data_IF_855773969349
#
_entry.id   IF_855773969349
#
_cell.length_a   1.000
_cell.length_b   1.000
_cell.length_c   1.000
_cell.angle_alpha   90.00
_cell.angle_beta   90.00
_cell.angle_gamma   90.00
#
_symmetry.space_group_name_H-M   'P 1'
#
loop_
_entity.id
_entity.type
_entity.pdbx_description
1 polymer ?
#
# COMPACT_ATOMS: atom_id res chain seq x y z
N UNK A 1 -2.30 13.08 -4.99
CA UNK A 1 -1.41 12.18 -4.25
C UNK A 1 -1.89 11.89 -3.00
N UNK A 2 -3.02 10.58 -3.26
CA UNK A 2 -3.36 10.00 -2.47
C UNK A 2 -2.76 8.55 -1.49
N UNK A 3 -1.84 8.28 -1.91
CA UNK A 3 -0.85 7.21 -0.95
C UNK A 3 -0.04 7.92 0.39
N UNK A 4 0.14 9.23 0.20
CA UNK A 4 1.00 10.06 1.02
C UNK A 4 -0.08 10.27 1.95
N UNK A 5 -1.58 10.22 2.41
CA UNK A 5 -2.59 10.51 3.18
C UNK A 5 -3.01 9.18 4.24
N UNK A 6 -2.20 8.35 3.45
CA UNK A 6 -2.54 6.97 4.02
C UNK A 6 -0.75 6.58 4.82
N UNK A 7 -0.04 6.94 4.39
CA UNK A 7 1.57 6.69 4.30
C UNK A 7 2.36 7.89 5.07
N UNK A 8 1.95 8.41 5.77
CA UNK A 8 3.15 9.94 6.09
C UNK A 8 2.32 10.51 7.68
N UNK A 9 2.76 9.81 8.58
CA UNK A 9 3.39 9.83 9.65
C UNK A 9 4.75 10.29 10.06
N UNK A 10 5.20 11.17 10.73
CA UNK A 10 6.36 11.67 11.26
C UNK A 10 7.34 10.57 11.84
N UNK A 11 8.59 10.07 11.36
CA UNK A 11 9.01 9.20 12.45
C UNK A 11 10.28 10.62 13.00
N UNK A 12 10.20 10.25 14.46
CA UNK A 12 10.62 10.94 15.51
C UNK A 12 11.64 9.69 15.57
N UNK A 13 13.42 9.86 14.64
CA UNK A 13 14.66 10.17 14.90
C UNK A 13 15.45 10.47 15.31
N UNK A 14 16.38 10.55 16.95
CA UNK A 14 17.21 11.03 17.45
C UNK A 14 18.25 10.13 17.45
N UNK A 15 19.34 9.98 15.94
CA UNK A 15 20.07 9.63 15.80
C UNK A 15 21.45 10.17 16.70
N UNK A 16 22.22 9.85 17.69
CA UNK A 16 23.37 10.65 18.10
C UNK A 16 24.80 10.07 17.61
N UNK A 17 25.78 10.87 17.15
CA UNK A 17 26.74 11.08 16.64
C UNK A 17 28.37 10.21 17.70
N UNK A 18 28.78 9.34 16.97
CA UNK A 18 30.09 8.69 17.30
C UNK A 18 31.06 8.43 16.40
N UNK A 19 32.01 9.26 16.92
CA UNK A 19 33.34 8.85 15.40
C UNK A 19 34.27 7.81 16.12
N UNK A 20 34.81 7.21 14.87
CA UNK A 20 36.17 6.57 15.15
C UNK A 20 37.01 6.77 13.66
N UNK A 21 38.08 7.06 14.17
CA UNK A 21 39.42 6.95 13.21
C UNK A 21 39.95 6.25 12.16
N UNK A 22 40.58 6.17 11.61
CA UNK A 22 40.89 5.32 9.80
C UNK A 22 42.53 5.13 10.21
N UNK A 23 43.17 4.23 10.80
CA UNK A 23 44.28 4.24 9.83
C UNK A 23 44.49 3.83 8.18
N UNK A 24 45.61 4.15 7.95
CA UNK A 24 46.31 4.54 6.70
C UNK A 24 47.06 2.98 6.18
N UNK A 25 46.61 2.44 5.11
CA UNK A 25 47.43 1.75 4.30
C UNK A 25 47.22 1.92 2.62
N UNK A 26 48.17 1.66 2.09
CA UNK A 26 48.58 2.34 0.30
C UNK A 26 47.95 1.54 -0.58
N UNK A 27 47.92 2.68 -1.37
CA UNK A 27 48.19 2.55 -3.30
C UNK A 27 47.22 1.69 -4.27
N UNK A 28 46.41 1.82 -4.42
CA UNK A 28 45.27 0.85 -5.40
C UNK A 28 45.57 1.87 -6.48
N UNK A 29 45.59 1.02 -7.79
CA UNK A 29 45.58 1.41 -9.51
C UNK A 29 44.20 2.22 -9.83
N UNK A 30 44.70 3.57 -10.53
CA UNK A 30 43.65 4.32 -10.69
C UNK A 30 42.42 3.71 -12.04
N UNK A 31 41.10 4.03 -12.27
CA UNK A 31 40.55 3.47 -12.87
C UNK A 31 40.20 4.62 -13.96
N UNK A 32 40.01 4.42 -15.12
CA UNK A 32 39.98 5.72 -16.31
C UNK A 32 39.06 6.27 -16.24
N UNK A 33 39.45 7.48 -16.76
CA UNK A 33 38.62 8.73 -16.44
C UNK A 33 37.22 8.90 -16.97
N UNK A 34 36.32 9.18 -15.71
CA UNK A 34 35.01 8.99 -16.36
C UNK A 34 34.38 10.62 -17.13
N UNK A 35 34.27 10.59 -18.44
CA UNK A 35 34.01 11.64 -18.98
C UNK A 35 32.63 12.23 -18.27
N UNK A 36 32.49 13.47 -17.95
CA UNK A 36 31.64 14.20 -17.09
C UNK A 36 30.56 15.08 -18.32
N UNK A 37 29.79 14.97 -18.41
CA UNK A 37 28.77 15.68 -19.24
C UNK A 37 28.40 16.40 -18.24
N UNK A 38 28.43 17.82 -19.30
CA UNK A 38 27.91 19.45 -18.82
C UNK A 38 26.99 19.08 -17.98
N UNK A 39 26.23 19.39 -16.95
CA UNK A 39 25.01 19.46 -15.95
C UNK A 39 24.39 20.17 -17.53
N UNK A 40 24.16 21.16 -18.26
CA UNK A 40 22.99 21.26 -18.61
C UNK A 40 22.66 20.28 -20.07
N UNK A 41 23.68 19.51 -20.37
CA UNK A 41 23.07 18.38 -21.47
C UNK A 41 22.98 17.57 -20.65
N UNK A 42 22.32 17.27 -18.97
CA UNK A 42 22.21 16.43 -18.52
C UNK A 42 20.89 17.22 -18.09
N UNK A 43 20.63 18.00 -17.94
CA UNK A 43 19.23 19.19 -18.25
C UNK A 43 18.19 18.36 -19.58
N UNK A 44 18.41 18.36 -20.19
CA UNK A 44 18.04 18.35 -21.66
C UNK A 44 17.61 17.11 -21.94
N UNK A 45 18.73 16.32 -21.45
CA UNK A 45 18.13 14.50 -21.31
C UNK A 45 17.27 14.24 -20.23
N UNK A 46 16.83 15.33 -19.40
CA UNK A 46 15.43 15.20 -18.35
C UNK A 46 14.59 15.86 -18.75
N UNK A 47 14.72 16.52 -20.14
CA UNK A 47 13.28 17.23 -20.05
C UNK A 47 12.09 16.29 -20.17
N UNK A 48 11.12 16.29 -19.74
CA UNK A 48 10.05 15.43 -20.04
C UNK A 48 9.75 15.12 -21.41
N UNK A 49 10.11 13.93 -21.99
CA UNK A 49 9.85 14.09 -23.70
C UNK A 49 8.43 13.69 -23.58
N UNK A 50 7.55 15.13 -24.05
CA UNK A 50 6.04 14.77 -24.50
C UNK A 50 5.97 13.69 -25.15
N UNK A 51 5.69 12.66 -24.40
CA UNK A 51 5.16 11.31 -24.08
C UNK A 51 3.82 11.30 -24.95
N UNK A 52 3.45 11.03 -26.22
CA UNK A 52 2.00 10.88 -26.88
C UNK A 52 1.71 9.57 -26.08
N UNK A 53 0.43 9.62 -25.56
CA UNK A 53 -0.47 8.50 -24.83
C UNK A 53 -0.38 7.71 -23.78
N UNK A 54 0.87 8.19 -23.18
CA UNK A 54 0.84 7.34 -21.48
C UNK A 54 -0.26 7.00 -20.64
N UNK A 55 -1.50 6.67 -21.27
CA UNK A 55 -2.88 6.79 -20.21
C UNK A 55 -2.87 5.19 -19.95
N UNK A 56 -3.50 5.43 -19.02
CA UNK A 56 -3.72 4.03 -18.30
C UNK A 56 -4.92 3.69 -19.15
N UNK A 57 -4.86 1.98 -20.03
CA UNK A 57 -6.08 1.92 -20.88
C UNK A 57 -7.06 0.69 -19.57
N UNK A 58 -8.15 0.25 -20.62
CA UNK A 58 -8.69 -0.73 -20.05
C UNK A 58 -7.90 -1.77 -20.38
N UNK A 59 -8.58 -2.53 -19.18
CA UNK A 59 -7.47 -4.26 -18.61
C UNK A 59 -8.26 -4.90 -18.63
N UNK A 60 -8.93 -5.67 -19.49
CA UNK A 60 -10.12 -7.04 -19.19
C UNK A 60 -9.58 -8.23 -18.04
N UNK A 61 -8.27 -8.02 -17.82
CA UNK A 61 -7.85 -8.88 -16.75
C UNK A 61 -7.60 -8.10 -15.23
N UNK A 62 -8.18 -6.78 -14.89
CA UNK A 62 -8.00 -6.04 -14.17
C UNK A 62 -9.13 -6.57 -12.61
N UNK A 63 -10.26 -6.32 -13.32
CA UNK A 63 -11.64 -6.72 -11.84
C UNK A 63 -11.19 -8.33 -11.80
N UNK A 64 -10.61 -9.92 -12.63
CA UNK A 64 -9.76 -11.00 -12.08
C UNK A 64 -9.35 -10.69 -11.23
N UNK A 65 -8.43 -10.12 -11.23
CA UNK A 65 -6.81 -9.85 -10.79
C UNK A 65 -7.14 -9.39 -9.05
N UNK A 66 -7.78 -8.45 -9.11
CA UNK A 66 -8.52 -7.57 -7.99
C UNK A 66 -9.41 -8.29 -7.48
N UNK A 67 -10.06 -9.54 -7.77
CA UNK A 67 -11.33 -10.37 -6.82
C UNK A 67 -10.54 -11.20 -6.42
N UNK A 68 -9.15 -11.91 -6.91
CA UNK A 68 -8.11 -12.70 -6.54
C UNK A 68 -7.45 -12.31 -5.66
N UNK A 69 -6.56 -10.63 -5.60
CA UNK A 69 -6.41 -10.27 -3.86
C UNK A 69 -7.30 -10.28 -3.36
N UNK A 70 -8.69 -9.82 -3.03
CA UNK A 70 -9.98 -10.03 -1.82
C UNK A 70 -9.42 -11.27 -1.41
N UNK A 71 -10.44 -12.25 -2.15
CA UNK A 71 -9.83 -14.13 -1.89
C UNK A 71 -8.80 -14.08 -1.35
N UNK A 72 -7.56 -14.07 -1.34
CA UNK A 72 -6.11 -13.67 -0.62
C UNK A 72 -6.07 -13.12 0.78
N UNK A 73 -6.36 -12.01 0.63
CA UNK A 73 -6.58 -11.12 1.67
C UNK A 73 -7.44 -11.65 2.77
N UNK A 74 -9.14 -12.48 2.54
CA UNK A 74 -9.84 -13.05 3.29
C UNK A 74 -9.13 -14.38 3.89
N UNK A 75 -8.54 -15.37 2.73
CA UNK A 75 -7.50 -16.42 3.41
C UNK A 75 -6.30 -16.08 4.74
N UNK A 76 -6.14 -14.71 4.44
CA UNK A 76 -5.08 -14.66 5.40
C UNK A 76 -5.44 -13.70 6.77
N UNK A 77 -7.11 -13.31 6.01
CA UNK A 77 -7.41 -13.01 7.88
C UNK A 77 -7.98 -14.53 8.55
N UNK A 78 -9.02 -15.43 7.82
CA UNK A 78 -8.81 -16.39 8.27
C UNK A 78 -7.25 -17.39 9.20
N UNK A 79 -6.32 -17.36 8.39
CA UNK A 79 -5.34 -17.71 9.04
C UNK A 79 -4.65 -17.40 10.31
N UNK A 80 -4.67 -15.66 10.28
CA UNK A 80 -4.91 -15.00 11.63
C UNK A 80 -5.61 -15.63 12.65
N UNK A 81 -7.17 -15.62 12.05
CA UNK A 81 -7.89 -15.98 13.38
C UNK A 81 -7.97 -17.39 13.97
N UNK A 82 -7.38 -18.48 12.75
CA UNK A 82 -7.14 -19.54 13.12
C UNK A 82 -5.76 -19.85 14.32
N UNK A 83 -4.59 -18.89 14.13
CA UNK A 83 -3.81 -18.83 14.63
C UNK A 83 -3.35 -18.28 16.33
N UNK A 84 -4.56 -17.31 16.43
CA UNK A 84 -5.57 -16.79 17.36
C UNK A 84 -6.39 -18.22 18.62
N UNK A 85 -7.06 -18.69 18.01
CA UNK A 85 -7.81 -19.85 17.99
C UNK A 85 -6.40 -21.11 18.82
N UNK A 86 -5.58 -21.25 17.68
CA UNK A 86 -5.01 -22.36 18.06
C UNK A 86 -4.38 -22.02 19.53
N UNK A 87 -4.09 -20.60 20.09
CA UNK A 87 -2.82 -19.98 21.21
C UNK A 87 -1.59 -19.69 20.79
N UNK A 88 -1.33 -19.56 19.07
CA UNK A 88 -0.28 -19.46 18.53
C UNK A 88 0.01 -18.11 17.81
N UNK A 89 0.41 -16.47 19.59
CA UNK A 89 -0.10 -15.71 19.51
C UNK A 89 1.49 -15.15 18.92
N UNK A 90 2.67 -16.20 19.00
CA UNK A 90 3.98 -14.78 18.32
C UNK A 90 3.80 -15.35 16.86
N UNK A 91 3.02 -16.07 16.24
CA UNK A 91 3.19 -16.53 15.01
C UNK A 91 2.29 -15.43 14.42
N UNK A 92 1.06 -14.47 14.95
CA UNK A 92 0.17 -13.78 14.61
C UNK A 92 0.98 -12.31 14.00
N UNK A 93 1.69 -11.47 14.57
CA UNK A 93 2.64 -10.77 13.88
C UNK A 93 3.39 -10.65 12.47
N UNK A 94 3.89 -11.74 12.42
CA UNK A 94 4.39 -12.53 11.08
C UNK A 94 3.29 -12.46 10.06
N UNK A 95 2.38 -13.18 10.18
CA UNK A 95 1.25 -13.16 9.35
C UNK A 95 0.39 -11.63 9.20
N UNK A 96 0.25 -11.27 9.97
CA UNK A 96 -0.27 -9.91 9.37
C UNK A 96 0.39 -8.64 9.10
N UNK A 97 2.15 -8.79 8.75
CA UNK A 97 2.89 -8.25 8.36
C UNK A 97 2.73 -8.59 6.80
N UNK A 98 2.39 -10.04 6.71
CA UNK A 98 2.31 -10.22 4.79
C UNK A 98 0.73 -10.01 4.36
N UNK A 99 -0.54 -10.20 5.53
CA UNK A 99 -1.53 -9.26 5.27
C UNK A 99 -1.84 -7.94 4.97
N UNK A 100 -0.48 -7.13 5.68
CA UNK A 100 -0.43 -5.72 5.57
C UNK A 100 0.37 -5.42 3.75
N UNK A 101 1.21 -6.54 3.33
CA UNK A 101 1.82 -6.19 2.37
C UNK A 101 0.98 -6.48 1.24
N UNK A 102 0.02 -7.68 1.37
CA UNK A 102 -0.92 -7.71 0.07
C UNK A 102 -1.91 -6.67 0.12
N UNK A 103 -2.54 -5.63 0.87
CA UNK A 103 -3.58 -4.84 1.36
C UNK A 103 -2.46 -3.84 0.50
N UNK A 104 -1.61 -3.31 0.70
CA UNK A 104 -1.06 -2.66 0.03
C UNK A 104 -0.61 -2.45 -1.31
N UNK A 105 -0.40 -4.24 -2.03
CA UNK A 105 -0.38 -4.12 -3.17
C UNK A 105 -1.29 -4.00 -4.11
N UNK A 106 -2.50 -4.49 -3.24
CA UNK A 106 -4.00 -4.40 -3.70
C UNK A 106 -4.70 -3.16 -3.81
N UNK A 107 -4.22 -1.82 -3.11
CA UNK A 107 -4.51 -1.00 -2.90
C UNK A 107 -3.98 0.25 -3.77
N UNK A 108 -2.18 -0.41 -4.21
CA UNK A 108 -1.56 0.35 -5.15
C UNK A 108 -2.39 -0.01 -6.71
N UNK A 109 -3.04 -1.23 -6.43
CA UNK A 109 -3.01 -1.30 -8.06
C UNK A 109 -4.24 -0.94 -8.56
N UNK A 110 -5.17 -0.53 -7.22
CA UNK A 110 -6.68 -0.03 -7.43
C UNK A 110 -6.48 1.43 -8.13
N UNK A 111 -5.29 2.41 -7.11
CA UNK A 111 -4.85 3.56 -7.08
C UNK A 111 -4.57 3.70 -8.26
N UNK A 112 -3.55 3.29 -9.17
CA UNK A 112 -2.99 3.25 -10.05
C UNK A 112 -3.99 3.12 -11.63
N UNK A 113 -4.30 1.93 -11.25
CA UNK A 113 -5.04 1.17 -12.29
C UNK A 113 -6.06 1.89 -12.69
N UNK A 114 -7.57 1.03 -11.49
CA UNK A 114 -8.72 1.33 -11.86
C UNK A 114 -9.11 2.75 -11.49
N UNK A 115 -8.85 3.29 -10.55
CA UNK A 115 -8.96 4.61 -10.34
C UNK A 115 -8.71 5.71 -11.45
N UNK A 116 -7.81 5.74 -11.91
CA UNK A 116 -6.96 6.38 -12.48
C UNK A 116 -7.66 6.64 -14.09
N UNK A 117 -7.82 5.15 -14.02
CA UNK A 117 -9.35 4.99 -15.36
C UNK A 117 -10.14 5.14 -15.59
N UNK A 118 -11.07 5.15 -14.59
CA UNK A 118 -12.51 5.26 -14.09
C UNK A 118 -12.31 6.47 -14.31
N UNK A 119 -11.36 7.33 -13.67
CA UNK A 119 -11.70 8.97 -13.64
C UNK A 119 -11.35 9.79 -14.83
N UNK A 120 -11.10 8.99 -16.18
CA UNK A 120 -10.65 9.46 -17.09
C UNK A 120 -12.69 8.99 -17.80
N UNK A 121 -12.36 7.64 -18.06
CA UNK A 121 -13.47 7.14 -18.58
C UNK A 121 -15.05 7.76 -18.45
N UNK A 122 -15.03 8.06 -17.14
CA UNK A 122 -16.11 8.50 -16.46
C UNK A 122 -16.16 10.33 -16.30
N UNK A 123 -15.14 10.92 -17.28
CA UNK A 123 -15.37 12.47 -17.40
C UNK A 123 -16.32 13.57 -17.47
N UNK A 124 -16.75 12.56 -18.26
CA UNK A 124 -18.31 13.20 -19.89
C UNK A 124 -19.43 12.42 -19.11
N UNK A 125 -19.65 11.65 -18.30
CA UNK A 125 -20.51 11.44 -17.30
C UNK A 125 -20.71 11.74 -15.65
N UNK A 126 -21.37 13.24 -15.30
CA UNK A 126 -20.97 13.67 -14.30
C UNK A 126 -21.85 13.04 -12.99
N UNK A 127 -23.28 12.15 -13.17
CA UNK A 127 -23.51 11.65 -12.11
C UNK A 127 -22.35 10.48 -11.60
N UNK A 128 -22.17 9.22 -13.04
CA UNK A 128 -20.96 8.13 -12.56
C UNK A 128 -19.35 9.17 -12.20
N UNK A 129 -19.19 9.87 -12.18
CA UNK A 129 -18.05 10.65 -11.63
C UNK A 129 -18.34 11.06 -10.26
N UNK A 130 -19.68 11.47 -9.65
CA UNK A 130 -19.76 11.56 -8.57
C UNK A 130 -20.06 10.33 -7.51
N UNK A 131 -20.37 9.32 -8.30
CA UNK A 131 -20.64 8.49 -7.49
C UNK A 131 -19.11 7.86 -7.10
N UNK A 132 -18.31 7.86 -8.19
CA UNK A 132 -17.05 7.10 -8.07
C UNK A 132 -16.17 8.33 -7.68
N UNK A 133 -16.56 9.22 -6.92
CA UNK A 133 -15.48 10.11 -6.07
C UNK A 133 -16.35 9.78 -4.62
N UNK A 134 -17.56 9.53 -4.25
CA UNK A 134 -17.89 9.38 -3.40
C UNK A 134 -17.25 8.00 -3.01
N UNK A 135 -17.43 6.62 -3.67
CA UNK A 135 -17.05 5.37 -3.16
C UNK A 135 -15.03 5.54 -2.84
N UNK A 136 -14.90 6.51 -3.47
CA UNK A 136 -13.21 6.44 -3.89
C UNK A 136 -13.00 7.45 -2.12
N UNK A 137 -12.94 8.17 -1.55
CA UNK A 137 -13.54 8.75 -0.46
C UNK A 137 -13.79 8.20 0.65
N UNK A 138 -14.65 7.01 0.42
CA UNK A 138 -15.00 5.66 1.71
C UNK A 138 -14.04 5.00 1.77
N UNK A 139 -13.31 4.57 0.60
CA UNK A 139 -12.32 3.44 0.57
C UNK A 139 -11.03 3.98 1.35
N UNK A 140 -11.20 5.42 1.03
CA UNK A 140 -9.66 5.98 1.36
C UNK A 140 -9.87 5.36 2.93
N UNK A 141 -11.04 6.23 3.33
CA UNK A 141 -10.88 6.05 4.94
C UNK A 141 -10.95 4.27 5.57
N UNK A 142 -11.88 3.26 4.91
CA UNK A 142 -11.45 2.10 5.29
C UNK A 142 -10.37 1.72 5.24
N UNK A 143 -9.43 2.29 4.12
CA UNK A 143 -7.83 1.40 4.01
C UNK A 143 -6.81 2.21 5.07
N UNK A 144 -7.53 3.57 5.23
CA UNK A 144 -7.03 3.90 6.73
C UNK A 144 -6.82 3.63 8.07
N UNK A 145 -8.32 2.55 8.50
CA UNK A 145 -8.01 2.02 9.37
C UNK A 145 -7.62 0.80 9.48
N UNK A 146 -7.64 0.13 8.62
CA UNK A 146 -6.86 -1.10 8.74
C UNK A 146 -5.45 -0.94 8.36
N UNK A 147 -5.22 -0.27 7.88
CA UNK A 147 -3.37 0.18 8.34
C UNK A 147 -2.76 0.39 9.23
N UNK A 148 -3.33 1.45 10.56
CA UNK A 148 -3.64 2.04 11.78
C UNK A 148 -3.81 0.84 12.27
N UNK A 149 -4.75 -0.48 12.12
CA UNK A 149 -4.73 -2.03 12.84
C UNK A 149 -3.09 -2.59 12.47
N UNK A 150 -2.42 -2.75 11.67
CA UNK A 150 -1.32 -3.20 11.24
C UNK A 150 -0.16 -2.37 11.56
N UNK A 151 -0.38 -1.48 11.69
CA UNK A 151 1.14 -0.16 12.31
C UNK A 151 0.80 -0.62 13.80
N UNK A 152 -0.03 -0.79 14.50
CA UNK A 152 -0.09 -1.06 16.19
C UNK A 152 0.46 -2.25 16.10
N UNK A 153 -0.01 -3.32 15.50
CA UNK A 153 0.40 -4.66 15.99
C UNK A 153 1.69 -5.45 15.15
N UNK A 154 2.33 -4.81 14.40
CA UNK A 154 3.53 -5.42 13.47
C UNK A 154 4.36 -5.90 14.16
N UNK A 155 4.60 -5.55 15.75
CA UNK A 155 5.71 -5.66 16.31
C UNK A 155 5.23 -6.96 17.14
N UNK A 156 5.88 -7.66 18.26
CA UNK A 156 5.83 -8.57 19.41
C UNK A 156 5.34 -7.71 20.73
N UNK A 157 5.77 -6.13 20.60
CA UNK A 157 6.16 -6.30 22.39
C UNK A 157 4.40 -6.33 22.78
N UNK A 158 3.43 -5.85 21.80
CA UNK A 158 2.01 -5.59 22.64
C UNK A 158 2.00 -7.01 23.34
N UNK A 159 2.68 -8.02 22.58
CA UNK A 159 1.92 -9.70 23.58
C UNK A 159 2.09 -9.67 24.70
N UNK A 160 3.43 -8.69 25.59
CA UNK A 160 3.79 -8.88 26.92
C UNK A 160 2.36 -8.21 27.85
N UNK A 161 1.39 -6.91 27.30
CA UNK A 161 0.84 -5.57 28.17
C UNK A 161 -0.05 -6.81 28.59
N UNK A 162 -1.06 -6.38 29.48
CA UNK A 162 -2.15 -6.98 29.80
C UNK A 162 -3.30 -6.52 28.89
N UNK A 163 -4.28 -7.58 28.87
CA UNK A 163 -5.71 -7.62 28.18
C UNK A 163 -5.39 -7.69 26.48
N UNK A 164 -3.67 -6.99 26.01
CA UNK A 164 -3.81 -6.98 24.70
C UNK A 164 -4.06 -7.93 23.82
N UNK A 165 -4.15 -9.42 24.24
CA UNK A 165 -4.68 -10.59 23.15
C UNK A 165 -6.46 -10.02 23.14
N UNK A 166 -6.98 -9.55 24.25
CA UNK A 166 -8.61 -9.30 24.04
C UNK A 166 -8.83 -7.95 23.15
N UNK A 167 -8.02 -6.89 23.39
CA UNK A 167 -7.99 -5.79 22.39
C UNK A 167 -7.64 -6.04 21.69
N UNK A 168 -6.16 -6.85 20.91
CA UNK A 168 -6.08 -7.24 19.62
C UNK A 168 -7.88 -8.10 19.25
N UNK A 169 -7.86 -9.07 19.69
CA UNK A 169 -9.03 -9.82 19.10
C UNK A 169 -10.81 -8.74 18.72
N UNK A 170 -10.89 -7.68 19.74
CA UNK A 170 -11.38 -6.96 19.07
C UNK A 170 -11.55 -6.06 18.49
N UNK A 171 -10.20 -5.31 17.90
CA UNK A 171 -10.14 -4.71 16.62
C UNK A 171 -9.71 -5.60 15.52
N UNK A 172 -9.43 -6.99 15.93
CA UNK A 172 -9.32 -7.77 14.29
C UNK A 172 -10.66 -7.96 13.89
N UNK A 173 -11.81 -8.44 14.87
CA UNK A 173 -13.13 -8.62 14.80
C UNK A 173 -13.47 -7.48 13.64
N UNK A 174 -13.15 -5.93 14.44
CA UNK A 174 -13.74 -4.77 13.62
C UNK A 174 -12.98 -4.65 11.92
N UNK A 175 -11.50 -5.01 12.06
CA UNK A 175 -10.35 -5.15 10.77
C UNK A 175 -11.63 -5.80 9.67
N UNK A 176 -11.96 -7.26 9.89
CA UNK A 176 -12.90 -8.06 9.18
C UNK A 176 -13.72 -7.60 8.50
N UNK A 177 -14.76 -6.68 9.68
CA UNK A 177 -15.92 -6.41 9.32
C UNK A 177 -15.76 -5.25 7.97
N UNK A 178 -14.51 -4.33 8.38
CA UNK A 178 -14.36 -3.14 7.23
C UNK A 178 -13.55 -3.90 5.79
N UNK A 179 -13.26 -4.83 6.09
CA UNK A 179 -12.43 -5.75 5.00
C UNK A 179 -14.03 -6.04 4.00
N UNK A 180 -14.83 -6.83 4.69
CA UNK A 180 -15.77 -7.12 3.94
C UNK A 180 -16.78 -6.14 3.52
N UNK A 181 -16.81 -4.94 3.91
CA UNK A 181 -17.52 -3.71 3.77
C UNK A 181 -17.03 -3.24 2.49
N UNK A 182 -15.87 -3.16 2.19
CA UNK A 182 -14.74 -2.75 1.17
C UNK A 182 -14.70 -3.93 0.26
N UNK A 183 -14.85 -4.58 0.06
CA UNK A 183 -15.05 -5.54 -0.64
C UNK A 183 -16.22 -5.78 -1.44
N UNK A 184 -17.09 -5.37 -0.60
CA UNK A 184 -18.59 -5.83 -1.10
C UNK A 184 -19.14 -4.69 -1.67
N UNK A 185 -18.76 -3.33 -1.23
CA UNK A 185 -18.77 -2.31 -2.16
C UNK A 185 -17.87 -1.86 -3.34
N UNK A 186 -16.90 -2.66 -3.38
CA UNK A 186 -15.86 -2.58 -4.63
C UNK A 186 -16.79 -3.75 -6.33
N UNK A 187 -16.83 -4.57 -5.63
CA UNK A 187 -17.39 -5.92 -6.45
C UNK A 187 -18.88 -5.55 -6.96
N UNK A 188 -19.55 -4.93 -6.03
CA UNK A 188 -21.33 -4.69 -6.84
C UNK A 188 -21.48 -3.51 -6.92
N UNK A 189 -20.53 -2.02 -6.98
CA UNK A 189 -20.99 -1.27 -6.85
C UNK A 189 -19.74 -0.27 -7.86
N UNK A 190 -18.43 -0.50 -7.51
CA UNK A 190 -17.25 0.12 -7.91
C UNK A 190 -16.97 -0.80 -9.25
N UNK A 191 -16.59 -1.77 -9.21
CA UNK A 191 -16.64 -2.86 -10.63
C UNK A 191 -17.97 -2.47 -11.95
N UNK A 192 -18.94 -2.43 -11.42
CA UNK A 192 -19.52 -2.69 -12.61
C UNK A 192 -19.29 -1.31 -13.32
N UNK A 193 -18.45 0.25 -12.82
CA UNK A 193 -18.22 0.94 -13.36
C UNK A 193 -17.34 0.41 -14.55
N UNK A 194 -16.46 -0.25 -14.32
CA UNK A 194 -15.33 -0.60 -14.98
C UNK A 194 -15.67 -1.04 -16.38
N UNK A 195 -15.81 -0.47 -17.60
CA UNK A 195 -16.29 -0.58 -18.87
C UNK A 195 -14.85 -0.56 -20.13
N UNK A 196 -14.85 -1.10 -21.14
CA UNK A 196 -14.25 -0.52 -21.93
C UNK A 196 -14.20 1.05 -22.83
#
# INVERSE_FOLDING_TARGET
MWLKSIFNKPATSTQDEGAHEVARRPAATQPPARRTMPIAERAELLQPAKSANNQIQYDDKLIPQLKGDHAALLLMYSTVANKMSAGAWDAVPATLREMRMAMYGHLLTEGVKLYSYMRRSLAEEPNLLDVYRSYKREMDGIGRVAFDFFDKYQGKDWLALPDARANFKAEFDNLGKVLVDRITREENILYPLYMP
#
